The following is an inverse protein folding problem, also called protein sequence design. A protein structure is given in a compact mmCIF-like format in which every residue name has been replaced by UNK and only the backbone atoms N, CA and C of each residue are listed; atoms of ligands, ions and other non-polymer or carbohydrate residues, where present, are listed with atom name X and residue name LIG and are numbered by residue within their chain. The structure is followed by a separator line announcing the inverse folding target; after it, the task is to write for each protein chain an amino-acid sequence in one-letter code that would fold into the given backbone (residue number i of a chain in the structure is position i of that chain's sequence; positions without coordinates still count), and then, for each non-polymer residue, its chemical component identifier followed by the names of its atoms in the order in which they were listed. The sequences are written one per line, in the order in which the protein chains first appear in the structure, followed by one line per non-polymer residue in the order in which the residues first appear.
data_IF_611843577585
#
_entry.id   IF_611843577585
#
_cell.length_a   1.000
_cell.length_b   1.000
_cell.length_c   1.000
_cell.angle_alpha   90.00
_cell.angle_beta   90.00
_cell.angle_gamma   90.00
#
_symmetry.space_group_name_H-M   'P 1'
#
loop_
_entity.id
_entity.type
_entity.pdbx_description
1 polymer ?
#
# COMPACT_ATOMS: atom_id res chain seq x y z
N UNK A 1 -16.18 42.80 21.49
CA UNK A 1 -15.37 42.66 20.96
C UNK A 1 -15.85 42.41 19.87
N UNK A 2 -15.48 43.19 18.49
CA UNK A 2 -16.09 42.54 17.20
C UNK A 2 -15.64 41.62 16.55
N UNK A 3 -16.31 40.17 15.94
CA UNK A 3 -16.10 38.59 15.90
C UNK A 3 -15.28 39.10 14.54
N UNK A 4 -13.86 38.84 14.67
CA UNK A 4 -13.29 39.00 13.45
C UNK A 4 -14.14 37.89 12.26
N UNK A 5 -13.71 38.63 11.03
CA UNK A 5 -14.64 38.16 9.57
C UNK A 5 -14.11 36.87 9.14
N UNK A 6 -13.16 36.44 9.26
CA UNK A 6 -11.92 35.38 9.00
C UNK A 6 -10.90 34.73 9.70
N UNK A 7 -11.16 33.83 10.05
CA UNK A 7 -10.32 32.63 10.61
C UNK A 7 -10.07 31.60 9.65
N UNK A 8 -8.36 31.07 10.02
CA UNK A 8 -7.68 30.39 9.39
C UNK A 8 -7.83 29.15 9.89
N UNK A 9 -8.02 27.52 10.20
CA UNK A 9 -7.45 26.80 10.85
C UNK A 9 -7.19 25.25 10.32
N UNK A 10 -6.52 25.00 10.60
CA UNK A 10 -5.83 23.75 10.15
C UNK A 10 -6.87 22.63 10.39
N UNK A 11 -7.50 21.81 9.55
CA UNK A 11 -8.21 20.63 9.44
C UNK A 11 -7.71 19.85 8.63
N UNK A 12 -7.89 18.45 8.79
CA UNK A 12 -7.15 17.07 8.31
C UNK A 12 -8.31 16.71 7.31
N UNK A 13 -8.48 16.49 5.79
CA UNK A 13 -9.16 16.00 5.01
C UNK A 13 -9.03 14.57 4.53
N UNK A 14 -9.87 13.44 4.45
CA UNK A 14 -9.37 12.69 3.47
C UNK A 14 -9.93 12.54 1.78
N UNK A 15 -9.21 12.76 1.33
CA UNK A 15 -8.81 12.61 -0.43
C UNK A 15 -8.28 11.45 -1.31
N UNK A 16 -9.10 11.28 -2.06
CA UNK A 16 -9.23 9.90 -3.50
C UNK A 16 -7.64 10.28 -3.78
N UNK A 17 -6.49 9.10 -4.00
CA UNK A 17 -5.11 9.49 -4.27
C UNK A 17 -5.13 8.22 -5.63
N UNK A 18 -4.85 9.23 -6.49
CA UNK A 18 -5.19 8.29 -8.19
C UNK A 18 -3.32 8.24 -8.44
N UNK A 19 -2.86 7.20 -8.56
CA UNK A 19 -1.95 6.82 -8.42
C UNK A 19 -1.11 6.70 -10.35
N UNK A 20 0.01 7.32 -10.82
CA UNK A 20 0.12 7.43 -12.11
C UNK A 20 1.35 6.98 -12.20
N UNK A 21 0.98 5.43 -12.67
CA UNK A 21 2.55 4.27 -12.61
C UNK A 21 2.60 4.40 -14.59
N UNK A 22 2.65 5.07 -15.21
CA UNK A 22 2.70 4.64 -16.10
C UNK A 22 3.11 6.63 -17.26
N UNK A 23 3.84 6.75 -17.90
CA UNK A 23 3.85 7.83 -19.01
C UNK A 23 3.71 8.23 -20.12
N UNK A 24 2.85 7.37 -20.53
CA UNK A 24 2.04 7.02 -22.17
C UNK A 24 0.53 7.26 -21.76
N UNK A 25 0.17 9.01 -22.41
CA UNK A 25 -1.29 9.03 -22.13
C UNK A 25 -2.09 7.95 -22.48
N UNK A 26 -2.00 7.40 -23.07
CA UNK A 26 -2.57 6.73 -24.27
C UNK A 26 -3.41 5.68 -23.25
N UNK A 27 -2.13 4.71 -22.79
CA UNK A 27 -2.29 3.75 -21.57
C UNK A 27 -3.15 4.48 -20.31
N UNK A 28 -3.02 5.66 -19.84
CA UNK A 28 -3.46 5.89 -18.58
C UNK A 28 -4.87 6.44 -19.12
N UNK A 29 -5.47 6.56 -20.63
CA UNK A 29 -6.78 6.82 -20.28
C UNK A 29 -8.16 5.45 -20.89
N UNK A 30 -7.24 4.64 -21.08
CA UNK A 30 -7.50 3.72 -21.73
C UNK A 30 -8.02 2.93 -20.33
N UNK A 31 -6.74 2.91 -19.76
CA UNK A 31 -7.17 1.89 -18.25
C UNK A 31 -8.14 2.86 -17.16
N UNK A 32 -8.26 4.38 -17.49
CA UNK A 32 -8.97 5.28 -16.34
C UNK A 32 -10.13 5.03 -17.18
N UNK A 33 -10.52 5.28 -18.69
CA UNK A 33 -12.26 5.14 -18.58
C UNK A 33 -12.44 3.26 -18.53
N UNK A 34 -11.33 2.82 -18.32
CA UNK A 34 -12.13 0.92 -17.56
C UNK A 34 -12.49 1.58 -16.11
N UNK A 35 -11.69 2.02 -15.31
CA UNK A 35 -11.99 2.12 -14.08
C UNK A 35 -12.83 3.30 -13.94
N UNK A 36 -13.47 4.44 -14.95
CA UNK A 36 -14.62 5.14 -14.83
C UNK A 36 -15.98 4.07 -15.09
N UNK A 37 -15.86 3.06 -15.89
CA UNK A 37 -17.12 1.92 -16.04
C UNK A 37 -17.21 1.48 -14.80
N UNK A 38 -16.37 0.72 -14.62
CA UNK A 38 -16.37 -0.04 -12.92
C UNK A 38 -17.15 0.61 -11.79
N UNK A 39 -16.90 1.69 -11.83
CA UNK A 39 -17.50 2.71 -10.94
C UNK A 39 -17.36 3.90 -10.42
N UNK A 40 -18.59 4.42 -11.69
CA UNK A 40 -18.83 5.93 -12.02
C UNK A 40 -18.87 6.77 -11.16
N UNK A 41 -19.53 6.28 -9.73
CA UNK A 41 -19.97 6.97 -8.62
C UNK A 41 -18.98 7.36 -7.55
N UNK A 42 -17.65 6.72 -7.69
CA UNK A 42 -16.69 6.88 -6.71
C UNK A 42 -15.86 7.98 -7.16
N UNK A 43 -15.88 9.05 -8.81
CA UNK A 43 -15.02 9.83 -9.65
C UNK A 43 -16.23 10.46 -9.50
N UNK A 44 -17.12 10.87 -9.78
CA UNK A 44 -18.23 11.56 -10.44
C UNK A 44 -17.70 12.93 -8.98
N UNK A 45 -16.97 14.29 -9.27
CA UNK A 45 -16.53 15.52 -8.61
C UNK A 45 -16.04 14.81 -7.53
N UNK A 46 -14.97 14.04 -7.32
CA UNK A 46 -14.20 14.01 -6.83
C UNK A 46 -13.14 14.66 -6.55
N UNK A 47 -12.80 15.29 -5.47
CA UNK A 47 -11.46 15.96 -5.49
C UNK A 47 -10.29 15.00 -5.45
N UNK A 48 -9.61 15.08 -6.40
CA UNK A 48 -8.14 14.13 -6.35
C UNK A 48 -6.86 14.47 -6.52
N UNK A 49 -5.90 13.96 -5.94
CA UNK A 49 -4.50 14.02 -5.48
C UNK A 49 -3.99 12.85 -6.65
N UNK A 50 -3.19 13.47 -7.49
CA UNK A 50 -1.91 12.97 -8.41
C UNK A 50 -1.15 12.20 -7.61
N UNK A 51 -0.91 10.82 -7.48
CA UNK A 51 0.62 10.69 -7.18
C UNK A 51 1.53 9.97 -8.17
N UNK A 52 2.58 10.86 -8.30
CA UNK A 52 3.93 10.49 -9.18
C UNK A 52 4.71 9.78 -8.70
N UNK A 53 4.89 9.45 -7.83
CA UNK A 53 6.43 8.16 -7.32
C UNK A 53 6.68 7.07 -8.17
N UNK A 54 6.26 7.09 -9.34
CA UNK A 54 6.47 5.71 -10.26
C UNK A 54 7.02 6.41 -11.89
N UNK A 55 6.54 8.09 -11.60
CA UNK A 55 7.13 8.52 -12.91
C UNK A 55 7.74 9.70 -12.74
N UNK A 56 8.64 10.09 -11.63
CA UNK A 56 9.47 11.18 -11.25
C UNK A 56 10.48 11.41 -11.89
N UNK A 57 11.30 10.40 -12.84
CA UNK A 57 12.13 10.38 -13.79
C UNK A 57 11.74 10.43 -15.33
N UNK A 58 10.86 10.82 -15.42
CA UNK A 58 9.83 10.11 -16.85
C UNK A 58 9.39 11.55 -17.39
N UNK A 59 9.80 11.82 -18.91
CA UNK A 59 8.94 12.98 -19.25
C UNK A 59 7.36 12.79 -19.70
N UNK A 60 6.37 13.70 -19.28
CA UNK A 60 5.01 13.29 -19.79
C UNK A 60 4.87 14.62 -19.28
N UNK A 61 3.69 14.77 -20.73
CA UNK A 61 3.24 15.80 -20.96
C UNK A 61 1.82 16.33 -19.85
N UNK A 62 2.40 17.38 -19.02
CA UNK A 62 1.54 17.36 -17.32
C UNK A 62 0.34 17.96 -17.90
N UNK A 63 0.17 19.27 -19.10
CA UNK A 63 -1.22 19.85 -19.90
C UNK A 63 -1.87 19.10 -20.36
N UNK A 64 -1.36 17.67 -21.19
CA UNK A 64 -2.07 16.79 -21.84
C UNK A 64 -2.60 15.35 -21.10
N UNK A 65 -1.97 15.40 -19.61
CA UNK A 65 -2.64 14.69 -18.96
C UNK A 65 -3.99 15.40 -17.97
N UNK A 66 -3.57 16.85 -17.71
CA UNK A 66 -4.53 17.51 -17.14
C UNK A 66 -6.03 17.49 -17.84
N UNK A 67 -5.86 17.89 -19.26
CA UNK A 67 -7.00 17.78 -20.35
C UNK A 67 -7.55 16.45 -20.28
N UNK A 68 -6.91 15.25 -20.53
CA UNK A 68 -7.07 14.02 -20.29
C UNK A 68 -8.21 13.58 -18.99
N UNK A 69 -7.71 14.05 -18.13
CA UNK A 69 -8.23 13.80 -16.57
C UNK A 69 -9.84 14.71 -16.82
N UNK A 70 -9.68 16.53 -16.85
CA UNK A 70 -10.56 16.93 -17.36
C UNK A 70 -11.86 16.79 -18.26
N UNK A 71 -11.37 16.15 -19.01
CA UNK A 71 -12.38 15.40 -20.28
C UNK A 71 -13.40 14.22 -19.60
N UNK A 72 -13.09 13.47 -18.41
CA UNK A 72 -13.66 12.88 -17.64
C UNK A 72 -14.08 13.46 -16.28
N UNK A 73 -14.39 14.80 -16.14
CA UNK A 73 -15.13 15.27 -15.17
C UNK A 73 -14.19 14.76 -13.65
N UNK A 74 -12.92 14.54 -13.51
CA UNK A 74 -12.20 14.52 -12.62
C UNK A 74 -11.60 15.74 -11.92
N UNK A 75 -11.55 15.83 -10.89
CA UNK A 75 -11.25 17.15 -10.48
C UNK A 75 -10.18 17.45 -9.28
N UNK A 76 -8.79 17.63 -9.88
CA UNK A 76 -7.20 17.30 -9.96
C UNK A 76 -7.04 18.69 -8.93
N UNK A 77 -6.80 18.40 -7.37
CA UNK A 77 -6.61 19.27 -6.40
C UNK A 77 -5.38 19.36 -6.08
N UNK A 78 -4.30 18.38 -6.60
CA UNK A 78 -3.01 17.84 -5.91
C UNK A 78 -2.29 17.35 -6.42
N UNK A 79 -0.91 17.22 -6.28
CA UNK A 79 0.39 16.34 -6.67
C UNK A 79 0.86 16.20 -5.64
N UNK A 80 1.47 14.19 -5.28
CA UNK A 80 2.41 14.79 -4.63
C UNK A 80 3.40 13.60 -5.01
N UNK A 81 4.40 12.92 -4.36
CA UNK A 81 5.27 12.50 -4.74
C UNK A 81 5.92 12.97 -6.29
N UNK A 82 6.14 13.74 -6.27
CA UNK A 82 6.78 14.74 -7.70
C UNK A 82 8.06 15.53 -7.62
N UNK A 83 8.56 15.38 -9.08
CA UNK A 83 10.02 15.58 -9.28
C UNK A 83 9.94 17.39 -9.02
N UNK A 84 11.09 18.08 -8.96
CA UNK A 84 11.31 19.57 -8.77
C UNK A 84 10.66 20.43 -10.56
N UNK A 85 10.63 19.43 -11.60
CA UNK A 85 10.26 20.25 -12.73
C UNK A 85 8.42 19.98 -13.05
N UNK A 86 8.24 19.09 -11.93
CA UNK A 86 6.55 18.13 -11.73
C UNK A 86 5.99 19.27 -10.83
N UNK A 87 6.58 19.55 -9.75
CA UNK A 87 6.19 20.66 -9.08
C UNK A 87 5.93 22.05 -9.70
N UNK A 88 7.13 22.18 -10.15
CA UNK A 88 6.76 24.38 -11.15
C UNK A 88 5.76 23.70 -12.04
N UNK A 89 5.58 23.13 -12.97
CA UNK A 89 4.67 22.18 -13.88
C UNK A 89 2.90 22.44 -13.14
N UNK A 90 3.16 22.31 -12.10
CA UNK A 90 1.78 22.09 -11.19
C UNK A 90 1.35 23.25 -10.67
N UNK A 91 2.38 23.96 -10.18
CA UNK A 91 2.16 25.20 -9.71
C UNK A 91 1.65 26.74 -11.00
N UNK A 92 2.11 25.94 -12.01
CA UNK A 92 1.28 27.33 -13.32
C UNK A 92 0.33 26.61 -13.46
N UNK A 93 -0.25 25.67 -13.32
CA UNK A 93 -2.03 24.97 -13.34
C UNK A 93 -2.41 25.28 -12.27
N UNK A 94 -2.01 25.68 -11.04
CA UNK A 94 -2.60 26.05 -10.33
C UNK A 94 -3.19 24.93 -9.56
N UNK A 95 -2.42 23.71 -9.23
CA UNK A 95 -2.40 22.30 -8.61
C UNK A 95 -1.68 22.67 -7.38
N UNK A 96 -2.10 22.04 -6.59
CA UNK A 96 -1.22 22.09 -4.88
C UNK A 96 -0.17 21.02 -4.40
N UNK A 97 0.65 21.22 -4.27
CA UNK A 97 1.55 20.40 -3.76
C UNK A 97 1.19 20.01 -2.59
N UNK A 98 0.66 18.63 -2.49
CA UNK A 98 0.53 18.15 -1.07
C UNK A 98 1.27 16.90 -0.65
N UNK A 99 1.91 16.99 0.66
CA UNK A 99 2.35 16.30 1.38
C UNK A 99 1.60 14.91 1.76
N UNK A 100 1.91 13.64 1.20
CA UNK A 100 1.08 12.32 2.00
C UNK A 100 1.58 12.46 2.88
N UNK A 101 0.41 12.45 4.07
CA UNK A 101 0.56 12.16 5.45
C UNK A 101 1.59 10.85 5.10
N UNK A 102 2.39 10.91 6.52
CA UNK A 102 3.53 9.12 6.40
C UNK A 102 2.78 7.83 6.26
N UNK A 103 1.81 7.53 5.55
CA UNK A 103 1.03 6.21 4.90
C UNK A 103 2.77 5.35 5.49
N UNK A 104 2.07 4.69 6.67
CA UNK A 104 3.22 3.51 6.75
C UNK A 104 3.95 2.97 5.41
N UNK A 105 5.02 2.55 5.12
CA UNK A 105 5.63 2.33 3.88
C UNK A 105 5.71 1.08 4.46
N UNK A 106 4.22 0.02 3.91
CA UNK A 106 4.54 -1.42 4.66
C UNK A 106 5.33 -1.85 4.32
N UNK A 107 6.01 -2.13 5.39
CA UNK A 107 7.34 -2.66 5.29
C UNK A 107 7.74 -3.85 4.71
N UNK A 108 8.05 -4.78 3.81
CA UNK A 108 8.12 -5.86 3.19
C UNK A 108 8.93 -6.88 4.38
N UNK A 109 8.13 -7.39 4.70
CA UNK A 109 8.27 -7.98 5.85
C UNK A 109 9.12 -9.12 5.62
N UNK A 110 10.59 -9.51 5.62
CA UNK A 110 11.08 -10.59 5.28
C UNK A 110 10.64 -11.30 4.84
N UNK A 111 10.53 -12.17 3.36
CA UNK A 111 9.60 -13.61 3.55
C UNK A 111 10.34 -14.44 4.46
N UNK A 112 9.77 -14.95 5.59
CA UNK A 112 9.64 -16.11 6.58
C UNK A 112 9.66 -17.06 5.66
N UNK A 113 9.26 -17.97 5.29
CA UNK A 113 9.44 -19.01 4.60
C UNK A 113 8.98 -19.62 5.45
N UNK A 114 7.36 -20.26 5.61
CA UNK A 114 7.43 -21.04 6.69
C UNK A 114 7.27 -22.11 7.01
N UNK A 115 7.70 -22.88 7.33
CA UNK A 115 8.32 -24.85 7.50
C UNK A 115 7.10 -25.69 7.81
N UNK A 116 6.69 -25.86 7.01
CA UNK A 116 5.12 -26.88 7.24
C UNK A 116 5.50 -28.02 7.17
N UNK A 117 4.73 -29.37 8.38
CA UNK A 117 5.04 -30.39 8.60
C UNK A 117 3.93 -31.21 8.92
N UNK A 118 3.36 -31.86 7.87
CA UNK A 118 2.06 -32.71 7.67
C UNK A 118 1.97 -34.00 8.85
N UNK A 119 2.89 -34.35 9.71
CA UNK A 119 2.92 -35.42 10.64
C UNK A 119 3.06 -35.12 11.52
N UNK A 120 2.49 -36.39 12.87
CA UNK A 120 3.15 -36.51 14.06
C UNK A 120 4.75 -36.28 14.31
N UNK A 121 5.24 -35.27 15.16
CA UNK A 121 6.49 -35.79 15.66
C UNK A 121 6.08 -36.69 16.90
N UNK A 122 7.60 -37.36 16.70
CA UNK A 122 7.34 -38.64 17.72
C UNK A 122 8.48 -38.06 18.91
N UNK A 123 8.33 -39.01 19.72
CA UNK A 123 9.25 -39.04 20.94
C UNK A 123 10.91 -39.49 20.00
N UNK A 124 11.90 -38.46 20.22
CA UNK A 124 13.41 -38.32 19.92
C UNK A 124 13.13 -37.36 18.83
N UNK A 125 12.13 -37.16 18.34
CA UNK A 125 12.43 -36.01 16.78
C UNK A 125 12.63 -34.78 17.34
N UNK A 126 13.31 -33.70 16.60
CA UNK A 126 13.51 -32.85 17.04
C UNK A 126 13.08 -31.55 15.21
N UNK A 127 12.16 -31.01 15.49
CA UNK A 127 11.80 -29.80 14.11
C UNK A 127 12.25 -28.50 14.64
N UNK A 128 13.44 -28.33 13.50
CA UNK A 128 13.78 -26.99 13.86
C UNK A 128 13.25 -26.12 12.52
N UNK A 129 12.55 -24.62 12.33
CA UNK A 129 12.36 -23.77 11.19
C UNK A 129 13.58 -22.69 11.97
N UNK A 130 14.42 -22.37 10.84
CA UNK A 130 15.17 -21.87 11.10
C UNK A 130 14.68 -20.37 10.29
N UNK A 131 14.66 -19.10 10.95
CA UNK A 131 14.35 -17.73 9.95
C UNK A 131 13.20 -17.65 9.81
N UNK A 132 12.33 -18.55 10.34
CA UNK A 132 10.72 -18.75 9.93
C UNK A 132 9.62 -19.18 10.87
N UNK A 133 8.53 -19.42 10.46
CA UNK A 133 7.27 -19.86 11.49
C UNK A 133 7.28 -21.48 10.96
N UNK A 134 6.70 -22.12 11.92
CA UNK A 134 6.80 -23.62 11.71
C UNK A 134 5.23 -24.09 11.83
N UNK A 135 4.66 -24.55 11.35
CA UNK A 135 3.19 -25.29 10.95
C UNK A 135 3.62 -26.69 11.37
N UNK A 136 2.75 -27.23 12.36
CA UNK A 136 2.79 -28.19 12.25
C UNK A 136 1.47 -29.10 12.49
N UNK A 137 0.86 -29.73 11.42
CA UNK A 137 -0.13 -30.63 11.46
C UNK A 137 -0.02 -32.05 11.81
N UNK A 138 -0.37 -31.92 12.77
CA UNK A 138 -0.40 -33.62 13.75
C UNK A 138 0.31 -33.55 15.15
N UNK A 139 0.45 -34.13 16.31
CA UNK A 139 0.81 -34.20 17.89
C UNK A 139 2.28 -34.56 17.78
N UNK A 140 2.54 -33.23 18.58
CA UNK A 140 4.23 -33.45 18.87
C UNK A 140 4.17 -34.32 19.94
N UNK A 141 4.21 -35.29 20.37
CA UNK A 141 4.89 -36.36 21.55
C UNK A 141 5.39 -36.31 23.15
N UNK A 142 5.52 -36.76 23.77
CA UNK A 142 6.12 -36.26 25.29
C UNK A 142 7.64 -35.97 25.11
N UNK A 143 8.02 -36.56 24.14
CA UNK A 143 9.62 -36.48 23.81
C UNK A 143 9.92 -35.96 22.74
N UNK A 144 9.32 -35.35 22.09
CA UNK A 144 9.82 -34.62 20.79
C UNK A 144 9.94 -33.06 21.11
N UNK A 145 10.17 -32.26 20.14
CA UNK A 145 10.76 -30.73 19.89
C UNK A 145 10.41 -30.36 18.69
N UNK A 146 10.27 -28.98 18.69
CA UNK A 146 9.87 -28.46 17.54
C UNK A 146 10.02 -27.13 18.01
N UNK A 147 10.90 -26.32 17.04
CA UNK A 147 11.49 -25.05 17.14
C UNK A 147 11.68 -24.55 16.54
N UNK A 148 10.88 -22.82 16.33
CA UNK A 148 11.04 -22.20 15.10
C UNK A 148 11.49 -20.42 15.75
N UNK A 149 12.48 -20.18 14.97
CA UNK A 149 12.92 -18.49 14.97
C UNK A 149 11.69 -17.32 14.85
N UNK A 150 10.56 -18.15 14.62
CA UNK A 150 8.93 -17.29 14.03
C UNK A 150 8.49 -17.93 15.43
N UNK A 151 7.01 -17.63 15.32
CA UNK A 151 5.71 -18.40 15.53
C UNK A 151 5.59 -20.00 15.36
N UNK A 152 5.29 -20.68 16.50
CA UNK A 152 4.53 -21.96 16.05
C UNK A 152 3.01 -22.30 16.48
N UNK A 153 2.56 -22.86 15.06
CA UNK A 153 1.42 -23.49 15.50
C UNK A 153 0.91 -24.83 15.10
N UNK A 154 0.72 -25.52 16.19
CA UNK A 154 0.27 -27.37 16.05
C UNK A 154 -1.41 -27.14 16.26
N UNK A 155 -1.36 -27.47 15.39
CA UNK A 155 -3.07 -28.42 14.55
C UNK A 155 -3.17 -29.61 15.71
N UNK A 156 -2.65 -29.68 16.58
CA UNK A 156 -2.98 -30.87 17.16
C UNK A 156 -2.74 -31.45 18.75
N UNK A 157 -2.20 -32.27 19.11
CA UNK A 157 -2.21 -32.46 21.33
C UNK A 157 -0.55 -32.04 21.08
N UNK A 158 0.00 -31.17 21.52
CA UNK A 158 1.56 -30.79 21.79
C UNK A 158 1.61 -31.27 23.56
N UNK A 159 2.39 -32.69 23.61
CA UNK A 159 2.70 -33.05 24.59
C UNK A 159 4.12 -32.89 25.02
N UNK A 160 5.18 -32.77 24.31
CA UNK A 160 6.65 -32.41 23.84
C UNK A 160 6.97 -31.20 24.57
N UNK A 161 8.07 -30.39 23.63
CA UNK A 161 8.83 -28.82 23.92
C UNK A 161 8.65 -28.31 22.95
N UNK A 162 8.08 -26.94 22.81
CA UNK A 162 7.96 -26.21 21.57
C UNK A 162 8.80 -24.56 22.21
N UNK A 163 9.46 -24.20 21.30
CA UNK A 163 9.93 -23.42 21.42
C UNK A 163 10.42 -21.98 20.37
N UNK A 164 10.05 -20.93 20.50
CA UNK A 164 9.51 -20.00 19.71
C UNK A 164 9.80 -18.55 19.93
N UNK A 165 10.21 -17.85 18.85
CA UNK A 165 10.80 -16.43 19.03
C UNK A 165 11.92 -15.97 18.66
#
# INVERSE_FOLDING_TARGET
MAKQNLELKATSFTLSVLHINHSDLNIIAAELDNKLAQAPQFFLGAPLVLNLSAIQHTHIDFNALKQLLIDRNLIIVGITDASPEQIEQAKSMAIAVVKSGKQARKAELPERATKIVKQNVRSGQQIYAQNADLITFGAVGNGAEVIADGSIHIYGALRGKAMAG
#
